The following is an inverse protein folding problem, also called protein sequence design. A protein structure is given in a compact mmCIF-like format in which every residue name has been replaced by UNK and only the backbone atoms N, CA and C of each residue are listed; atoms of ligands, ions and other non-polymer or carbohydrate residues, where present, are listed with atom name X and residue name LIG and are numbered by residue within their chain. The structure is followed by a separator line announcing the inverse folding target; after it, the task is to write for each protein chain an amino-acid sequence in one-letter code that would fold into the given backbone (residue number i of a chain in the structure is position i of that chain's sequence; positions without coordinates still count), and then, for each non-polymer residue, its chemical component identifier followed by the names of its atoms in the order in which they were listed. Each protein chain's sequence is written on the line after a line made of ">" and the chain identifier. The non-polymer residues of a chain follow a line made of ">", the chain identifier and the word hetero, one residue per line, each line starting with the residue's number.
data_IF_805676128112
#
_entry.id   IF_805676128112
#
_cell.length_a   1.000
_cell.length_b   1.000
_cell.length_c   1.000
_cell.angle_alpha   90.00
_cell.angle_beta   90.00
_cell.angle_gamma   90.00
#
_symmetry.space_group_name_H-M   'P 1'
#
loop_
_entity.id
_entity.type
_entity.pdbx_description
1 polymer ?
#
# COMPACT_ATOMS: atom_id res chain seq x y z
N UNK A 1 -45.03 -23.79 1.02
CA UNK A 1 -44.30 -22.75 0.71
C UNK A 1 -43.39 -22.01 -0.09
N UNK A 2 -43.98 -21.71 -1.14
CA UNK A 2 -43.23 -21.16 -2.67
C UNK A 2 -42.34 -20.42 -2.28
N UNK A 3 -41.03 -21.37 -3.04
CA UNK A 3 -40.26 -20.33 -2.77
C UNK A 3 -39.97 -19.27 -4.09
N UNK A 4 -40.62 -19.16 -4.96
CA UNK A 4 -40.89 -18.29 -6.16
C UNK A 4 -41.11 -16.56 -5.37
N UNK A 5 -42.31 -17.09 -4.30
CA UNK A 5 -42.17 -15.30 -4.06
C UNK A 5 -41.45 -14.69 -3.69
N UNK A 6 -40.38 -15.15 -2.44
CA UNK A 6 -39.30 -13.95 -2.12
C UNK A 6 -38.60 -13.68 -2.59
N UNK A 7 -38.44 -14.33 -4.11
CA UNK A 7 -37.42 -13.29 -5.49
C UNK A 7 -37.80 -12.45 -5.74
N UNK A 8 -39.08 -12.08 -5.95
CA UNK A 8 -40.26 -10.92 -6.51
C UNK A 8 -40.77 -9.73 -5.54
N UNK A 9 -40.45 -9.75 -4.56
CA UNK A 9 -40.60 -8.63 -3.62
C UNK A 9 -40.31 -6.92 -4.69
N UNK A 10 -40.39 -6.27 -4.81
CA UNK A 10 -39.88 -5.00 -5.12
C UNK A 10 -39.30 -4.08 -4.18
N UNK A 11 -38.75 -3.59 -4.74
CA UNK A 11 -37.48 -2.98 -3.66
C UNK A 11 -38.29 -1.79 -2.67
N UNK A 12 -38.74 -1.76 -1.64
CA UNK A 12 -38.85 -1.09 -1.03
C UNK A 12 -38.27 0.38 -1.03
N UNK A 13 -38.34 1.65 -0.40
CA UNK A 13 -37.75 2.78 -0.47
C UNK A 13 -35.84 2.56 0.09
N UNK A 14 -36.02 2.11 1.23
CA UNK A 14 -34.58 1.63 2.03
C UNK A 14 -34.30 0.56 0.89
N UNK A 15 -34.22 -0.18 0.36
CA UNK A 15 -33.40 -0.83 -0.73
C UNK A 15 -33.13 -0.07 -2.21
N UNK A 16 -34.02 1.07 -1.92
CA UNK A 16 -33.94 2.09 -3.58
C UNK A 16 -32.50 2.92 -2.71
N UNK A 17 -32.75 3.29 -1.93
CA UNK A 17 -31.29 3.91 -1.30
C UNK A 17 -30.53 3.03 -1.26
N UNK A 18 -29.90 2.35 -0.70
CA UNK A 18 -29.11 1.08 -0.89
C UNK A 18 -28.63 0.59 -2.07
N UNK A 19 -29.16 0.66 -2.58
CA UNK A 19 -29.01 0.38 -4.67
C UNK A 19 -28.20 1.55 -5.02
N UNK A 20 -28.99 2.79 -5.12
CA UNK A 20 -27.98 3.81 -5.02
C UNK A 20 -26.99 4.03 -4.59
N UNK A 21 -26.98 3.68 -3.57
CA UNK A 21 -25.49 3.69 -2.52
C UNK A 21 -24.27 2.57 -3.24
N UNK A 22 -25.05 1.48 -3.36
CA UNK A 22 -24.15 0.73 -4.43
C UNK A 22 -23.25 0.93 -5.93
N UNK A 23 -24.17 1.15 -6.38
CA UNK A 23 -24.01 2.24 -7.58
C UNK A 23 -23.00 3.13 -7.43
N UNK A 24 -22.87 4.03 -6.36
CA UNK A 24 -22.24 5.05 -6.31
C UNK A 24 -20.46 4.29 -5.44
N UNK A 25 -20.52 3.18 -4.67
CA UNK A 25 -19.87 2.40 -4.54
C UNK A 25 -18.65 2.32 -5.57
N UNK A 26 -19.16 1.62 -6.59
CA UNK A 26 -18.90 1.11 -7.69
C UNK A 26 -18.07 1.81 -8.63
N UNK A 27 -18.88 2.80 -9.12
CA UNK A 27 -18.11 4.04 -9.19
C UNK A 27 -17.38 4.66 -8.90
N UNK A 28 -16.91 4.93 -7.41
CA UNK A 28 -16.32 5.33 -6.50
C UNK A 28 -14.76 4.06 -7.10
N UNK A 29 -15.11 2.95 -7.12
CA UNK A 29 -14.07 1.81 -7.29
C UNK A 29 -13.55 2.23 -8.58
N UNK A 30 -13.96 2.06 -9.36
CA UNK A 30 -13.48 2.40 -11.16
C UNK A 30 -12.94 3.53 -11.04
N UNK A 31 -13.17 4.53 -10.38
CA UNK A 31 -12.16 5.68 -10.15
C UNK A 31 -10.77 5.36 -9.95
N UNK A 32 -11.15 4.85 -8.57
CA UNK A 32 -9.98 4.12 -7.96
C UNK A 32 -8.97 3.38 -9.18
N UNK A 33 -9.14 2.75 -9.39
CA UNK A 33 -8.62 1.82 -10.71
C UNK A 33 -8.25 2.68 -11.53
N UNK A 34 -8.65 3.50 -12.36
CA UNK A 34 -8.62 4.41 -13.25
C UNK A 34 -7.29 5.52 -12.45
N UNK A 35 -7.34 6.67 -11.29
CA UNK A 35 -6.06 6.39 -10.26
C UNK A 35 -4.76 6.24 -11.05
N UNK A 36 -4.72 5.13 -11.03
CA UNK A 36 -3.35 4.18 -11.73
C UNK A 36 -2.70 4.15 -13.14
N UNK A 37 -3.91 5.23 -14.17
CA UNK A 37 -3.48 5.52 -15.13
C UNK A 37 -3.74 7.16 -15.28
N UNK A 38 -4.38 7.86 -14.99
CA UNK A 38 -4.34 9.31 -14.29
C UNK A 38 -3.33 10.22 -13.82
N UNK A 39 -3.00 10.51 -14.38
CA UNK A 39 -1.65 11.54 -13.90
C UNK A 39 -2.63 12.52 -12.85
N UNK A 40 -1.97 12.50 -11.82
CA UNK A 40 -2.37 13.32 -10.76
C UNK A 40 -2.72 15.18 -11.19
N UNK A 41 -1.08 15.08 -11.33
CA UNK A 41 -1.14 16.68 -11.86
C UNK A 41 -2.53 17.09 -12.48
N UNK A 42 -2.78 16.46 -13.52
CA UNK A 42 -3.30 16.77 -14.32
C UNK A 42 -4.96 17.01 -13.67
N UNK A 43 -5.64 16.12 -13.12
CA UNK A 43 -6.75 15.63 -12.30
C UNK A 43 -6.17 15.31 -11.09
N UNK A 44 -6.31 15.95 -9.95
CA UNK A 44 -5.42 16.01 -8.38
C UNK A 44 -6.72 15.28 -7.72
N UNK A 45 -8.08 15.11 -7.89
CA UNK A 45 -8.95 14.67 -7.00
C UNK A 45 -8.85 12.97 -7.31
N UNK A 46 -8.34 12.38 -8.39
CA UNK A 46 -8.21 11.17 -8.86
C UNK A 46 -7.01 10.36 -7.37
N UNK A 47 -5.91 11.26 -7.22
CA UNK A 47 -5.16 10.76 -6.33
C UNK A 47 -6.27 10.83 -5.07
N UNK A 48 -7.43 11.30 -4.33
CA UNK A 48 -7.88 10.30 -3.21
C UNK A 48 -8.82 9.44 -3.87
N UNK A 49 -8.83 8.88 -4.92
CA UNK A 49 -9.96 7.88 -4.96
C UNK A 49 -8.74 6.63 -5.16
N UNK A 50 -7.48 6.84 -5.52
CA UNK A 50 -6.44 5.53 -5.15
C UNK A 50 -5.95 5.58 -3.94
N UNK A 51 -5.62 6.40 -3.41
CA UNK A 51 -5.41 6.62 -1.65
C UNK A 51 -6.77 6.20 -1.09
N UNK A 52 -7.47 6.36 -1.28
CA UNK A 52 -9.23 5.27 -0.66
C UNK A 52 -9.17 4.18 -1.60
N UNK A 53 -8.63 3.37 -2.32
CA UNK A 53 -8.78 2.28 -2.59
C UNK A 53 -9.64 1.12 -1.61
N UNK A 54 -8.58 1.01 -0.44
CA UNK A 54 -8.71 -0.64 0.37
C UNK A 54 -10.55 -0.59 0.81
N UNK A 55 -10.21 1.01 1.65
CA UNK A 55 -12.00 1.01 2.16
C UNK A 55 -13.17 1.29 1.12
N UNK A 56 -12.89 1.72 -0.13
CA UNK A 56 -13.44 1.69 -1.47
C UNK A 56 -14.07 0.08 -1.44
N UNK A 57 -12.86 -0.39 -1.63
CA UNK A 57 -12.86 -2.32 -2.05
C UNK A 57 -13.97 -2.49 -0.56
N UNK A 58 -13.72 -2.55 0.39
CA UNK A 58 -14.33 -2.98 1.62
C UNK A 58 -15.61 -2.28 1.72
N UNK A 59 -15.79 -1.26 1.28
CA UNK A 59 -17.31 -1.20 1.19
C UNK A 59 -18.11 -1.76 0.00
N UNK A 60 -17.74 -1.78 -1.16
CA UNK A 60 -18.02 -2.97 -2.30
C UNK A 60 -18.45 -4.25 -1.70
N UNK A 61 -17.53 -4.74 -0.78
CA UNK A 61 -17.47 -6.28 -0.38
C UNK A 61 -18.59 -6.27 0.43
N UNK A 62 -18.62 -5.43 1.36
CA UNK A 62 -20.03 -5.20 2.07
C UNK A 62 -21.30 -4.91 1.42
N UNK A 63 -21.04 -4.08 0.18
CA UNK A 63 -22.43 -4.26 -0.97
C UNK A 63 -22.58 -5.58 -0.81
N UNK A 64 -21.98 -6.48 -1.56
CA UNK A 64 -21.87 -8.05 -1.82
C UNK A 64 -22.76 -8.92 -1.07
N UNK A 65 -22.40 -8.96 0.24
CA UNK A 65 -22.57 -9.64 1.39
C UNK A 65 -24.27 -9.09 1.52
N UNK A 66 -24.46 -7.68 1.82
CA UNK A 66 -25.46 -7.27 1.67
C UNK A 66 -27.01 -7.48 0.87
N UNK A 67 -26.27 -7.70 -0.64
CA UNK A 67 -27.06 -7.94 -1.67
C UNK A 67 -27.26 -9.27 -1.94
N UNK A 68 -26.22 -10.46 -1.39
CA UNK A 68 -26.51 -11.36 -1.49
C UNK A 68 -27.49 -12.07 -0.71
N UNK A 69 -27.69 -11.53 0.47
CA UNK A 69 -28.84 -12.20 1.27
C UNK A 69 -30.29 -11.85 0.63
N UNK A 70 -29.98 -10.42 0.40
CA UNK A 70 -31.76 -9.69 -0.38
C UNK A 70 -32.07 -10.19 -2.03
N UNK A 71 -31.51 -9.75 -2.74
CA UNK A 71 -31.09 -10.02 -4.43
C UNK A 71 -29.70 -10.11 -5.35
N UNK A 72 -29.53 -11.22 -5.06
CA UNK A 72 -28.33 -11.88 -5.39
C UNK A 72 -27.56 -11.43 -7.25
N UNK A 73 -28.65 -11.06 -7.54
CA UNK A 73 -28.57 -10.24 -8.80
C UNK A 73 -27.65 -9.18 -9.13
N UNK A 74 -28.27 -8.88 -7.74
CA UNK A 74 -27.10 -7.35 -7.81
C UNK A 74 -26.50 -6.66 -7.09
N UNK A 75 -25.84 -8.10 -5.99
CA UNK A 75 -24.36 -7.99 -5.99
C UNK A 75 -23.60 -8.83 -6.78
N UNK A 76 -24.16 -9.19 -8.19
CA UNK A 76 -22.76 -9.66 -9.21
C UNK A 76 -22.59 -7.87 -9.39
N UNK A 77 -23.10 -6.72 -9.46
CA UNK A 77 -22.35 -5.85 -10.02
C UNK A 77 -21.30 -5.25 -9.39
N UNK A 78 -21.04 -5.62 -7.65
CA UNK A 78 -20.24 -4.98 -7.07
C UNK A 78 -18.86 -6.41 -7.50
N UNK A 79 -19.27 -7.66 -7.61
CA UNK A 79 -18.62 -8.49 -7.68
C UNK A 79 -17.52 -8.60 -9.42
N UNK A 80 -18.61 -8.32 -10.17
CA UNK A 80 -17.79 -8.44 -11.14
C UNK A 80 -16.76 -6.92 -11.27
N UNK A 81 -17.00 -5.72 -10.61
CA UNK A 81 -16.06 -4.75 -10.85
C UNK A 81 -15.15 -4.84 -9.94
N UNK A 82 -14.96 -5.60 -8.62
CA UNK A 82 -13.96 -6.13 -8.09
C UNK A 82 -13.28 -7.02 -8.68
N UNK A 83 -13.97 -7.96 -9.53
CA UNK A 83 -12.63 -8.91 -10.50
C UNK A 83 -12.09 -8.20 -11.72
N UNK A 84 -12.88 -7.60 -12.19
CA UNK A 84 -11.90 -6.39 -13.66
C UNK A 84 -11.19 -5.86 -12.82
N UNK A 85 -10.97 -5.54 -11.58
CA UNK A 85 -9.54 -4.84 -11.17
C UNK A 85 -8.49 -5.59 -10.19
N UNK A 86 -8.63 -7.26 -10.20
CA UNK A 86 -8.36 -7.88 -9.70
C UNK A 86 -6.64 -8.32 -9.54
N UNK A 87 -6.12 -7.58 -10.64
CA UNK A 87 -4.57 -7.16 -10.85
C UNK A 87 -4.22 -5.91 -9.56
N UNK A 88 -5.52 -5.24 -9.34
CA UNK A 88 -4.99 -3.96 -8.17
C UNK A 88 -4.62 -4.54 -7.47
N UNK A 89 -5.73 -5.55 -6.63
CA UNK A 89 -5.85 -6.12 -5.79
C UNK A 89 -4.79 -7.23 -5.51
N UNK A 90 -3.80 -7.49 -6.08
CA UNK A 90 -2.97 -8.76 -6.19
C UNK A 90 -1.45 -7.97 -5.64
N UNK A 91 -1.42 -6.08 -6.06
CA UNK A 91 -0.62 -5.54 -5.85
C UNK A 91 -0.52 -5.23 -4.24
N UNK A 92 -1.17 -5.50 -3.58
CA UNK A 92 -1.64 -5.59 -1.88
C UNK A 92 -0.99 -6.61 -0.99
N UNK A 93 -0.95 -7.40 -1.75
CA UNK A 93 -0.60 -8.61 -0.83
C UNK A 93 0.71 -9.40 -1.68
N UNK A 94 1.31 -9.34 -1.42
CA UNK A 94 3.05 -10.08 -1.22
C UNK A 94 2.81 -11.00 -0.37
N UNK A 95 3.20 -12.70 -0.94
CA UNK A 95 3.06 -13.51 -0.15
C UNK A 95 4.86 -13.81 -0.07
N UNK A 96 5.25 -13.74 1.30
CA UNK A 96 6.63 -13.82 1.07
C UNK A 96 7.18 -15.72 1.22
N UNK A 97 7.53 -15.80 0.00
CA UNK A 97 8.28 -17.16 -0.37
C UNK A 97 9.56 -17.21 0.19
N UNK A 98 9.89 -18.14 1.33
CA UNK A 98 11.06 -18.09 2.22
C UNK A 98 12.43 -18.15 0.74
N UNK A 99 13.23 -17.34 1.09
CA UNK A 99 14.20 -17.67 -0.80
C UNK A 99 14.89 -18.65 0.10
N UNK A 100 15.33 -19.94 -0.72
CA UNK A 100 16.02 -20.56 -0.67
C UNK A 100 17.18 -20.21 -0.02
N UNK A 101 18.21 -20.87 0.97
CA UNK A 101 19.17 -20.57 1.13
C UNK A 101 20.60 -20.16 -0.42
N UNK A 102 20.88 -18.69 -0.26
CA UNK A 102 21.59 -18.77 -1.98
C UNK A 102 22.35 -19.45 -1.63
N UNK A 103 23.03 -20.25 -2.88
CA UNK A 103 24.45 -21.30 -2.25
C UNK A 103 25.42 -20.35 -2.46
N UNK A 104 26.59 -20.85 -1.50
CA UNK A 104 28.18 -20.08 -1.39
C UNK A 104 29.36 -20.27 -2.41
N UNK A 105 28.28 -20.51 -3.46
CA UNK A 105 29.08 -20.67 -4.68
C UNK A 105 29.01 -19.45 -5.76
N UNK A 106 27.54 -18.80 -5.15
CA UNK A 106 27.06 -17.39 -5.99
C UNK A 106 28.14 -16.57 -5.60
N UNK A 107 28.57 -15.61 -5.95
CA UNK A 107 28.51 -14.16 -5.72
C UNK A 107 27.47 -13.23 -5.66
N UNK A 108 27.08 -12.90 -4.39
CA UNK A 108 25.57 -12.91 -4.32
C UNK A 108 26.25 -11.18 -3.95
N UNK A 109 25.36 -10.14 -4.24
CA UNK A 109 25.42 -8.38 -3.72
C UNK A 109 23.69 -8.66 -2.76
N UNK A 110 24.24 -7.98 -1.59
CA UNK A 110 23.15 -7.81 -0.69
C UNK A 110 23.04 -5.80 -0.79
N UNK A 111 21.55 -5.73 -1.06
CA UNK A 111 20.93 -4.30 -1.23
C UNK A 111 20.62 -4.01 -0.60
N UNK A 112 20.80 -2.69 0.77
CA UNK A 112 19.68 -2.37 1.69
C UNK A 112 18.98 -0.95 1.13
N UNK A 113 17.62 -1.34 1.07
CA UNK A 113 17.36 0.20 1.07
C UNK A 113 16.26 0.57 2.46
N UNK A 114 17.28 1.90 3.32
CA UNK A 114 16.41 2.29 4.09
C UNK A 114 15.89 3.95 3.96
N UNK A 115 14.65 4.17 5.28
CA UNK A 115 14.27 5.60 5.17
C UNK A 115 14.95 6.41 5.92
N UNK A 116 15.45 6.90 6.14
CA UNK A 116 16.81 8.06 6.58
C UNK A 116 15.56 8.79 7.86
N UNK A 117 14.41 8.92 7.37
CA UNK A 117 13.32 10.45 8.19
C UNK A 117 13.91 11.35 8.31
N UNK A 118 15.00 11.49 7.72
CA UNK A 118 15.79 13.07 7.79
C UNK A 118 17.07 12.89 8.91
N UNK A 119 17.15 11.93 9.41
CA UNK A 119 17.77 11.25 10.49
C UNK A 119 17.43 12.13 11.43
N UNK A 120 16.01 12.88 12.31
CA UNK A 120 15.46 13.44 12.49
C UNK A 120 15.81 12.92 14.27
N UNK A 121 16.02 13.62 15.36
CA UNK A 121 15.57 13.05 16.57
C UNK A 121 14.06 12.54 17.36
N UNK A 122 13.60 11.42 17.28
CA UNK A 122 12.57 11.16 17.68
C UNK A 122 12.56 11.94 19.31
N UNK A 123 11.38 12.78 19.54
CA UNK A 123 11.40 13.47 20.98
C UNK A 123 11.88 12.92 22.16
N UNK A 124 12.50 11.34 21.72
CA UNK A 124 13.21 11.26 23.31
C UNK A 124 14.66 11.30 23.27
N UNK A 125 14.65 11.99 23.94
CA UNK A 125 16.35 12.94 24.50
C UNK A 125 16.83 11.90 24.59
N UNK A 126 16.49 10.38 24.99
CA UNK A 126 17.31 8.94 25.63
C UNK A 126 17.85 7.87 24.43
N UNK A 127 17.33 8.43 23.24
CA UNK A 127 17.24 7.41 22.32
C UNK A 127 18.30 8.30 20.79
N UNK A 128 19.54 7.85 21.10
CA UNK A 128 20.49 7.83 19.98
C UNK A 128 20.28 6.99 18.60
N UNK A 129 19.21 7.51 17.75
CA UNK A 129 18.56 6.73 16.96
C UNK A 129 19.97 6.77 15.56
N UNK A 130 20.80 7.67 15.02
CA UNK A 130 22.06 7.72 14.93
C UNK A 130 22.91 6.43 15.18
N UNK A 131 22.97 6.15 16.24
CA UNK A 131 23.54 4.74 16.82
C UNK A 131 23.35 3.44 16.49
N UNK A 132 21.90 3.74 16.91
CA UNK A 132 20.95 2.29 16.08
C UNK A 132 20.76 2.23 14.42
N UNK A 133 20.48 3.20 13.69
CA UNK A 133 21.15 2.67 12.34
C UNK A 133 22.19 2.75 11.97
N UNK A 134 23.09 2.65 12.59
CA UNK A 134 24.57 2.18 12.19
C UNK A 134 24.60 0.87 12.69
N UNK A 135 23.81 0.38 13.91
CA UNK A 135 23.97 -1.39 14.15
C UNK A 135 23.11 -1.65 13.79
N UNK A 136 22.12 -1.46 12.97
CA UNK A 136 20.85 -2.33 12.31
C UNK A 136 22.41 -2.56 10.82
N UNK A 137 22.28 -1.70 10.44
CA UNK A 137 23.64 -1.50 8.64
C UNK A 137 24.42 -2.36 9.65
N UNK A 138 25.63 -2.21 10.43
CA UNK A 138 26.77 -3.30 10.63
C UNK A 138 26.10 -5.20 10.62
N UNK A 139 24.87 -5.04 11.52
CA UNK A 139 24.24 -6.77 11.40
C UNK A 139 23.74 -6.84 10.46
N UNK A 140 23.00 -6.60 9.60
CA UNK A 140 23.17 -6.88 8.17
C UNK A 140 24.31 -6.93 7.23
N UNK A 141 25.49 -5.57 7.08
CA UNK A 141 26.44 -5.73 6.45
C UNK A 141 26.30 -5.82 5.03
N UNK A 142 25.57 -4.69 4.69
CA UNK A 142 24.96 -4.86 2.88
C UNK A 142 25.85 -4.19 2.12
N UNK A 143 26.09 -4.79 0.85
CA UNK A 143 27.66 -4.48 -0.10
C UNK A 143 26.70 -2.91 -1.08
N UNK A 144 25.66 -2.77 -0.55
CA UNK A 144 25.40 -1.46 -1.09
C UNK A 144 24.00 -1.13 -0.15
N UNK A 145 24.10 0.16 -0.12
CA UNK A 145 22.88 0.98 1.01
C UNK A 145 22.35 1.72 0.11
N UNK A 146 21.27 2.03 0.13
CA UNK A 146 20.24 3.23 -0.72
C UNK A 146 19.63 3.75 0.63
N UNK A 147 19.44 5.45 0.61
CA UNK A 147 19.01 6.20 1.69
C UNK A 147 17.67 6.85 0.91
N UNK A 148 16.45 6.96 1.77
CA UNK A 148 15.69 7.92 1.32
C UNK A 148 15.40 8.65 2.52
N UNK A 149 14.70 10.02 2.22
CA UNK A 149 14.63 11.25 2.76
C UNK A 149 15.59 11.33 3.68
N UNK A 150 16.84 11.46 3.09
CA UNK A 150 18.04 11.75 3.61
C UNK A 150 18.32 13.18 3.32
N UNK A 151 18.45 13.78 4.25
CA UNK A 151 19.21 15.37 4.38
C UNK A 151 20.52 15.49 4.43
N UNK A 152 21.59 15.36 3.61
CA UNK A 152 22.92 16.36 3.02
C UNK A 152 23.20 17.65 3.52
N UNK A 153 23.70 18.17 4.60
CA UNK A 153 23.98 19.44 4.70
C UNK A 153 25.33 20.19 3.72
N UNK A 154 25.33 20.25 2.74
CA UNK A 154 26.40 21.10 1.99
C UNK A 154 27.90 21.50 3.08
N UNK A 155 27.57 21.88 3.54
CA UNK A 155 28.35 22.90 4.98
C UNK A 155 27.92 22.18 6.57
N UNK A 156 28.91 21.82 7.25
CA UNK A 156 28.96 21.76 8.93
C UNK A 156 29.91 20.80 9.30
N UNK A 157 30.16 20.84 10.74
CA UNK A 157 30.95 19.78 11.46
C UNK A 157 30.27 18.64 11.71
N UNK A 158 29.14 17.87 11.31
CA UNK A 158 28.30 16.51 10.99
C UNK A 158 28.21 16.22 10.32
N UNK A 159 28.44 15.74 9.01
CA UNK A 159 27.80 15.61 7.95
C UNK A 159 28.07 13.99 8.08
N UNK A 160 26.43 13.49 8.36
CA UNK A 160 26.12 12.08 8.56
C UNK A 160 26.79 10.41 7.76
N UNK A 161 27.31 11.25 6.44
CA UNK A 161 28.49 10.68 5.59
C UNK A 161 29.10 10.45 6.51
N UNK A 162 30.02 11.52 7.21
CA UNK A 162 31.46 11.01 7.72
C UNK A 162 31.35 9.54 8.87
N UNK A 163 30.12 9.95 9.26
CA UNK A 163 30.17 8.71 10.21
C UNK A 163 29.58 7.38 9.89
N UNK A 164 29.34 7.40 8.62
CA UNK A 164 29.23 6.16 7.65
C UNK A 164 30.73 5.55 6.87
N UNK A 165 31.33 6.39 6.96
CA UNK A 165 32.97 6.40 6.10
C UNK A 165 33.81 5.49 7.04
N UNK A 166 33.67 6.49 8.36
CA UNK A 166 34.40 6.19 9.64
C UNK A 166 34.10 4.90 10.29
N UNK A 167 32.79 4.54 10.33
CA UNK A 167 31.86 3.28 11.15
C UNK A 167 31.69 1.94 10.22
N UNK A 168 31.67 2.03 9.09
CA UNK A 168 31.02 1.23 8.56
C UNK A 168 31.55 0.93 7.12
N UNK A 169 32.83 1.98 6.62
CA UNK A 169 33.58 1.99 5.58
C UNK A 169 33.30 1.92 4.36
N UNK A 170 31.83 2.31 4.22
CA UNK A 170 30.94 2.59 2.60
C UNK A 170 31.93 3.93 2.12
N UNK A 171 32.41 3.73 0.91
CA UNK A 171 33.49 4.64 0.52
C UNK A 171 32.29 6.00 -0.43
N UNK A 172 31.34 5.12 -1.00
CA UNK A 172 30.22 6.52 -2.05
C UNK A 172 29.19 6.86 -1.23
N UNK A 173 28.64 8.00 -1.39
CA UNK A 173 27.45 8.97 -0.86
C UNK A 173 26.98 9.92 -2.11
#
# INVERSE_FOLDING_TARGET
>A
MDKRTFLRRKLGFISKTMFLANMLAIVALLMSYSATFINPKSFWPIAFMGLGYLPILLINIGFIFYWLLRKRKIALYSLVTILIGWPFLTKHWNIRKENAPVSSEVRTLRIMTFNAHLFKKVNDEKKNFKADVVRIIDSISPDVICFQEYISKIKGKHVFSEEFKDKLGYDYF
#
